data_IF_645180887154
#
_entry.id   IF_645180887154
#
_cell.length_a   1.000
_cell.length_b   1.000
_cell.length_c   1.000
_cell.angle_alpha   90.00
_cell.angle_beta   90.00
_cell.angle_gamma   90.00
#
_symmetry.space_group_name_H-M   'P 1'
#
loop_
_entity.id
_entity.type
_entity.pdbx_description
1 polymer ?
#
# COMPACT_ATOMS: atom_id res chain seq x y z
N UNK A 1 -17.96 -20.81 0.51
CA UNK A 1 -16.97 -21.73 -0.31
C UNK A 1 -15.50 -21.30 -0.21
N UNK A 2 -14.20 -21.89 -0.36
CA UNK A 2 -12.71 -20.82 -0.18
C UNK A 2 -12.32 -20.26 -1.63
N UNK A 3 -12.29 -19.12 -1.41
CA UNK A 3 -11.63 -18.28 -2.63
C UNK A 3 -10.28 -18.17 -2.41
N UNK A 4 -9.43 -17.71 -3.44
CA UNK A 4 -7.58 -17.56 -3.79
C UNK A 4 -7.72 -15.78 -3.57
N UNK A 5 -7.18 -15.14 -3.11
CA UNK A 5 -6.67 -14.03 -2.87
C UNK A 5 -4.98 -14.14 -3.95
N UNK A 6 -5.59 -13.19 -4.98
CA UNK A 6 -4.85 -13.15 -6.30
C UNK A 6 -3.85 -11.61 -6.39
N UNK A 7 -3.75 -11.14 -5.30
CA UNK A 7 -3.05 -9.70 -4.96
C UNK A 7 -1.55 -9.66 -4.92
N UNK A 8 -1.42 -10.18 -4.56
CA UNK A 8 0.19 -10.73 -4.09
C UNK A 8 0.57 -12.36 -4.00
N UNK A 9 2.19 -12.62 -4.16
CA UNK A 9 2.58 -13.57 -4.35
C UNK A 9 2.05 -14.43 -2.85
N UNK A 10 1.47 -14.62 -1.80
CA UNK A 10 0.76 -15.42 -0.96
C UNK A 10 -0.60 -16.29 -1.53
N UNK A 11 -1.10 -15.90 -2.46
CA UNK A 11 -2.29 -16.57 -3.21
C UNK A 11 -2.83 -17.07 -1.91
N UNK A 12 -3.11 -16.43 -0.95
CA UNK A 12 -4.15 -17.00 0.20
C UNK A 12 -5.54 -17.74 -0.33
N UNK A 13 -5.74 -18.87 0.70
CA UNK A 13 -6.89 -20.25 0.42
C UNK A 13 -7.91 -19.62 1.43
N UNK A 14 -8.62 -18.33 1.58
CA UNK A 14 -9.28 -18.15 2.64
C UNK A 14 -10.87 -18.39 2.79
N UNK A 15 -10.91 -19.27 4.10
CA UNK A 15 -12.39 -19.76 4.36
C UNK A 15 -13.33 -18.57 4.31
N UNK A 16 -14.38 -18.33 4.26
CA UNK A 16 -15.85 -17.36 4.86
C UNK A 16 -15.23 -17.01 5.59
N UNK A 17 -15.08 -15.52 6.04
CA UNK A 17 -14.84 -14.64 7.69
C UNK A 17 -13.17 -15.06 7.61
N UNK A 18 -12.64 -15.78 7.13
CA UNK A 18 -10.82 -15.64 7.31
C UNK A 18 -10.33 -14.83 6.35
N UNK A 19 -8.89 -13.46 7.13
CA UNK A 19 -8.52 -12.51 6.96
C UNK A 19 -7.10 -13.59 5.90
N UNK A 20 -6.63 -12.84 4.71
CA UNK A 20 -5.53 -13.49 4.43
C UNK A 20 -4.43 -13.13 5.24
N UNK A 21 -2.92 -13.27 4.95
CA UNK A 21 -1.96 -12.86 5.38
C UNK A 21 -1.52 -11.47 5.55
N UNK A 22 -1.71 -10.46 4.78
CA UNK A 22 -1.81 -9.32 4.68
C UNK A 22 -2.75 -8.68 5.55
N UNK A 23 -3.49 -8.65 6.54
CA UNK A 23 -4.77 -8.16 7.49
C UNK A 23 -5.56 -7.65 6.75
N UNK A 24 -5.57 -6.90 5.48
CA UNK A 24 -6.38 -6.28 4.78
C UNK A 24 -7.26 -6.96 3.79
N UNK A 25 -7.16 -8.13 3.35
CA UNK A 25 -8.36 -9.01 2.48
C UNK A 25 -8.29 -9.88 3.40
N UNK A 26 -9.95 -10.16 2.73
CA UNK A 26 -11.08 -11.08 4.22
C UNK A 26 -11.95 -11.92 2.63
N UNK A 27 -11.94 -13.38 2.89
CA UNK A 27 -13.68 -13.85 2.27
C UNK A 27 -14.32 -13.56 3.16
N UNK A 28 -15.11 -12.39 2.70
CA UNK A 28 -17.00 -11.96 2.95
C UNK A 28 -17.79 -12.96 2.17
N UNK A 29 -18.38 -13.88 2.44
CA UNK A 29 -19.55 -14.93 1.77
C UNK A 29 -19.13 -15.62 0.64
N UNK A 30 -17.81 -15.76 -0.23
CA UNK A 30 -17.30 -16.52 -1.22
C UNK A 30 -16.81 -14.97 -2.03
N UNK A 31 -16.89 -14.01 -1.65
CA UNK A 31 -16.06 -12.86 -2.12
C UNK A 31 -14.47 -12.66 -1.63
N UNK A 32 -13.14 -12.30 -2.16
CA UNK A 32 -11.97 -11.77 -1.41
C UNK A 32 -12.82 -9.74 -1.37
N UNK A 33 -12.68 -9.51 -0.32
CA UNK A 33 -12.78 -7.55 -0.01
C UNK A 33 -11.62 -7.35 0.39
N UNK A 34 -11.36 -6.10 -0.13
CA UNK A 34 -10.94 -5.07 0.62
C UNK A 34 -10.72 -4.10 2.05
N UNK A 35 -10.99 -5.32 3.21
CA UNK A 35 -10.91 -4.32 4.29
C UNK A 35 -10.21 -3.20 4.86
N UNK A 36 -9.46 -2.69 3.87
CA UNK A 36 -8.58 -1.37 4.93
C UNK A 36 -9.22 -0.16 3.32
N UNK A 37 -9.73 -0.59 2.54
CA UNK A 37 -10.56 0.47 1.27
C UNK A 37 -11.11 1.51 2.45
N UNK A 38 -10.43 2.98 1.99
CA UNK A 38 -10.77 4.16 2.80
C UNK A 38 -10.36 4.09 4.29
N UNK A 39 -9.26 2.90 4.95
CA UNK A 39 -9.42 2.94 6.53
C UNK A 39 -8.18 3.21 6.76
N UNK A 40 -7.88 4.57 6.75
CA UNK A 40 -6.84 5.31 7.00
C UNK A 40 -6.11 5.15 8.69
N UNK A 41 -4.88 5.09 8.91
CA UNK A 41 -4.42 4.97 10.12
C UNK A 41 -2.86 6.04 10.65
N UNK A 42 -2.78 6.98 9.12
CA UNK A 42 -2.12 7.71 9.27
C UNK A 42 -1.74 8.64 8.19
N UNK A 43 -1.88 9.83 8.32
CA UNK A 43 -1.74 11.00 7.31
C UNK A 43 -1.27 12.38 7.93
N UNK A 44 0.13 12.56 7.24
CA UNK A 44 1.17 13.74 7.47
C UNK A 44 1.39 14.42 5.87
N UNK A 45 2.15 15.73 6.18
CA UNK A 45 2.66 16.31 5.21
C UNK A 45 4.14 16.23 5.05
N UNK A 46 5.05 15.36 4.95
CA UNK A 46 6.14 14.88 4.56
C UNK A 46 6.90 15.70 3.57
N UNK A 47 8.41 15.66 4.05
CA UNK A 47 9.39 16.09 3.02
C UNK A 47 8.93 14.80 1.95
N UNK A 48 9.16 14.74 0.74
CA UNK A 48 9.89 14.11 -0.41
C UNK A 48 10.69 12.93 -0.10
N UNK A 49 11.67 13.56 0.65
CA UNK A 49 13.52 12.54 0.91
C UNK A 49 13.19 11.44 1.78
N UNK A 50 11.53 11.57 2.45
CA UNK A 50 11.52 11.12 3.85
C UNK A 50 10.45 9.67 2.80
N UNK A 51 10.43 9.79 1.35
CA UNK A 51 10.26 8.44 0.40
C UNK A 51 11.09 8.01 -0.42
N UNK A 52 12.83 7.96 0.24
CA UNK A 52 13.52 7.84 -0.61
C UNK A 52 13.91 8.29 -1.86
N UNK A 53 13.09 9.38 -2.12
CA UNK A 53 13.14 10.06 -3.86
C UNK A 53 13.32 11.58 -3.76
N UNK A 54 15.13 11.18 -3.20
CA UNK A 54 16.38 12.45 -3.47
C UNK A 54 16.07 13.65 -5.09
N UNK A 55 15.66 12.62 -5.97
CA UNK A 55 15.54 13.50 -7.23
C UNK A 55 14.53 13.42 -7.65
N UNK A 56 13.33 13.48 -7.28
CA UNK A 56 11.70 13.67 -7.60
C UNK A 56 10.90 14.86 -6.74
N UNK A 57 11.68 16.09 -7.03
CA UNK A 57 11.16 17.82 -6.88
C UNK A 57 11.25 18.17 -5.35
N UNK A 58 12.84 17.59 -5.78
CA UNK A 58 13.75 17.66 -4.08
C UNK A 58 13.45 19.38 -3.38
N UNK A 59 13.39 18.84 -2.44
CA UNK A 59 12.92 20.24 -1.31
C UNK A 59 11.73 19.96 -1.42
N UNK A 60 10.46 19.67 -1.99
CA UNK A 60 8.80 19.67 -2.07
C UNK A 60 8.90 18.67 -0.33
N UNK A 61 7.38 18.83 -0.54
CA UNK A 61 6.65 18.26 0.95
C UNK A 61 5.29 17.37 0.11
N UNK A 62 4.81 16.67 0.51
CA UNK A 62 4.49 15.29 -0.28
C UNK A 62 3.18 15.05 1.00
N UNK A 63 2.00 14.72 0.54
CA UNK A 63 0.64 14.19 1.51
C UNK A 63 0.72 12.85 1.61
N UNK A 64 1.33 12.35 2.87
CA UNK A 64 1.42 11.06 3.05
C UNK A 64 0.39 10.47 3.77
N UNK A 65 -0.14 9.18 2.69
CA UNK A 65 -1.32 8.11 3.64
C UNK A 65 -1.05 6.99 3.82
N UNK A 66 -1.47 6.49 4.87
CA UNK A 66 -1.31 5.33 5.36
C UNK A 66 -2.17 4.16 6.22
N UNK A 67 -2.86 2.90 6.11
CA UNK A 67 -3.91 2.53 5.88
C UNK A 67 -3.19 1.02 7.01
N UNK A 68 -3.60 -0.36 7.26
CA UNK A 68 -3.12 -1.04 7.95
C UNK A 68 -2.78 -2.43 6.63
N UNK A 69 -2.06 -3.30 7.47
CA UNK A 69 -1.99 -4.34 6.66
C UNK A 69 -0.42 -4.53 5.90
N UNK A 70 0.00 -5.43 5.87
CA UNK A 70 1.27 -5.47 4.88
C UNK A 70 1.50 -7.45 4.82
N UNK A 71 2.02 -7.38 3.14
CA UNK A 71 2.14 -8.80 2.95
C UNK A 71 3.26 -9.80 3.23
N UNK A 72 3.96 -8.58 4.34
CA UNK A 72 5.83 -8.92 4.67
C UNK A 72 5.10 -8.67 6.30
N UNK A 73 6.11 -9.34 6.97
CA UNK A 73 6.18 -9.31 8.78
C UNK A 73 8.09 -9.53 9.06
N UNK A 74 8.35 -8.25 8.41
CA UNK A 74 9.74 -7.52 8.97
C UNK A 74 9.76 -7.46 10.37
N UNK A 75 10.66 -7.93 11.07
CA UNK A 75 11.07 -7.77 12.34
C UNK A 75 11.66 -6.56 12.78
N UNK A 76 11.75 -5.63 11.60
CA UNK A 76 12.56 -4.14 12.04
C UNK A 76 11.60 -3.32 11.40
N UNK A 77 10.07 -3.77 10.95
CA UNK A 77 9.54 -2.80 10.70
C UNK A 77 9.04 -1.49 11.83
N UNK A 78 9.05 -0.30 11.36
CA UNK A 78 9.11 0.99 12.19
C UNK A 78 7.37 1.42 12.19
N UNK A 79 6.44 0.64 11.11
CA UNK A 79 5.49 1.18 11.27
C UNK A 79 4.46 -0.52 11.78
N UNK A 80 5.45 -1.02 12.59
CA UNK A 80 4.61 -2.31 12.83
C UNK A 80 3.10 -2.48 13.68
N UNK A 81 2.91 -1.25 14.64
CA UNK A 81 1.97 -1.10 14.85
C UNK A 81 0.86 -0.85 14.47
N UNK A 82 0.72 -0.61 12.80
CA UNK A 82 -0.04 -0.57 11.53
C UNK A 82 -0.40 -1.57 10.66
N UNK A 83 0.57 -1.67 10.55
CA UNK A 83 1.01 -2.69 8.81
C UNK A 83 0.62 -4.24 9.37
N UNK A 84 0.89 -4.59 11.22
CA UNK A 84 0.58 -6.16 11.26
C UNK A 84 -0.89 -6.20 11.91
N UNK A 85 -1.18 -5.39 11.77
CA UNK A 85 -2.91 -5.13 12.06
C UNK A 85 -3.82 -5.80 11.06
N UNK A 86 -5.01 -6.31 11.14
CA UNK A 86 -6.07 -7.00 10.38
C UNK A 86 -7.01 -5.51 10.67
N UNK A 87 -8.31 -6.18 9.77
CA UNK A 87 -9.34 -5.18 10.02
C UNK A 87 -9.94 -4.83 11.31
N UNK A 88 -9.93 -6.02 12.45
CA UNK A 88 -10.76 -5.90 13.64
C UNK A 88 -9.54 -5.47 14.13
N UNK A 89 -8.89 -5.37 14.58
CA UNK A 89 -7.78 -4.61 15.31
C UNK A 89 -7.19 -3.04 15.28
N UNK A 90 -8.08 -2.63 13.42
CA UNK A 90 -6.90 -1.63 13.37
C UNK A 90 -7.91 -0.09 13.58
N UNK A 91 -7.56 0.94 14.65
CA UNK A 91 -7.76 2.04 14.41
C UNK A 91 -7.71 2.78 13.44
N UNK A 92 -8.86 3.51 12.95
CA UNK A 92 -8.87 4.13 11.71
C UNK A 92 -9.52 5.04 11.60
N UNK A 93 -9.58 6.08 10.40
CA UNK A 93 -10.74 6.89 9.86
C UNK A 93 -10.63 6.75 8.83
N UNK A 94 -12.03 6.90 7.75
CA UNK A 94 -12.65 6.43 6.72
C UNK A 94 -12.24 8.31 5.95
N UNK A 95 -11.87 7.73 5.20
CA UNK A 95 -11.43 9.02 3.96
C UNK A 95 -11.62 9.07 2.87
N UNK A 96 -12.89 8.83 2.04
CA UNK A 96 -13.09 8.46 0.87
C UNK A 96 -11.88 9.25 -0.39
N UNK A 97 -11.79 8.45 -1.56
CA UNK A 97 -10.47 8.95 -2.41
C UNK A 97 -10.92 10.32 -2.55
N UNK A 98 -12.06 11.02 -2.65
CA UNK A 98 -12.20 12.52 -3.48
C UNK A 98 -11.24 13.12 -1.94
N UNK A 99 -12.12 13.14 -1.17
CA UNK A 99 -11.76 13.43 -0.09
C UNK A 99 -10.23 14.16 0.64
N UNK A 100 -8.98 12.69 0.40
CA UNK A 100 -7.71 12.65 0.27
C UNK A 100 -7.34 13.70 -0.85
N UNK A 101 -7.54 13.75 -2.11
CA UNK A 101 -7.49 14.36 -3.64
C UNK A 101 -7.53 16.26 -3.20
N UNK A 102 -8.70 16.27 -2.08
CA UNK A 102 -8.90 17.67 -2.25
C UNK A 102 -8.49 18.22 -1.38
N UNK A 103 -8.04 17.23 0.00
CA UNK A 103 -7.03 17.46 0.96
C UNK A 103 -5.67 17.60 0.73
N UNK A 104 -4.86 16.91 -0.22
CA UNK A 104 -3.66 17.36 -1.08
C UNK A 104 -4.14 18.82 -1.97
N UNK A 105 -4.95 18.93 -2.53
CA UNK A 105 -5.06 20.20 -3.27
C UNK A 105 -5.21 21.06 -2.36
N UNK A 106 -5.62 21.30 -1.55
CA UNK A 106 -5.87 22.53 -0.24
C UNK A 106 -4.25 22.65 0.60
N UNK A 107 -3.08 21.60 0.43
CA UNK A 107 -2.45 21.96 0.90
C UNK A 107 -1.50 22.34 -0.06
N UNK A 108 -1.58 22.34 -1.38
CA UNK A 108 -0.63 23.47 -2.27
C UNK A 108 0.07 24.71 -1.80
N UNK A 109 -0.50 25.18 -1.11
CA UNK A 109 -0.37 26.45 -0.79
C UNK A 109 1.03 26.26 0.32
N UNK A 110 0.97 24.82 0.88
CA UNK A 110 2.40 24.82 1.93
C UNK A 110 3.30 23.63 1.06
N UNK A 111 3.64 24.17 -0.66
CA UNK A 111 4.47 23.21 -0.96
C UNK A 111 4.12 21.87 -1.64
N UNK A 112 2.93 21.37 -0.93
CA UNK A 112 2.17 19.66 -1.31
C UNK A 112 2.01 19.67 -3.08
N UNK A 113 2.92 18.45 -3.32
CA UNK A 113 3.23 18.24 -4.87
C UNK A 113 2.04 17.43 -5.08
N UNK A 114 1.45 16.58 -4.13
CA UNK A 114 0.87 15.07 -4.00
C UNK A 114 0.61 14.41 -2.89
N UNK A 115 -0.06 13.07 -3.33
CA UNK A 115 0.01 12.33 -2.27
C UNK A 115 0.71 10.60 -2.76
N UNK A 116 1.51 10.75 -1.33
CA UNK A 116 2.37 9.18 -1.21
C UNK A 116 1.36 8.89 -0.37
N UNK A 117 1.43 7.03 -1.38
CA UNK A 117 0.55 5.92 -0.90
C UNK A 117 2.20 5.22 -0.06
N UNK A 118 2.11 5.46 1.62
CA UNK A 118 3.21 4.97 2.19
C UNK A 118 3.01 4.57 3.76
N UNK A 119 3.63 3.96 4.70
CA UNK A 119 3.57 3.69 6.13
C UNK A 119 3.55 1.96 6.08
N UNK A 120 2.30 1.78 5.87
CA UNK A 120 2.02 0.11 5.47
C UNK A 120 2.71 -0.41 3.93
N UNK A 121 2.00 -1.39 3.90
CA UNK A 121 2.08 -1.88 2.40
C UNK A 121 0.69 -1.38 1.49
N UNK A 122 0.78 -0.61 0.84
CA UNK A 122 -0.60 0.22 -0.16
C UNK A 122 -1.00 -0.70 -0.59
N UNK A 123 -0.07 -1.45 -1.57
CA UNK A 123 -1.20 -2.56 -2.43
C UNK A 123 -2.12 -3.53 -2.04
N UNK A 124 -2.21 -3.42 -0.74
CA UNK A 124 -2.89 -5.06 -0.19
C UNK A 124 -3.98 -4.16 -0.18
N UNK A 125 -4.16 -2.84 -0.32
CA UNK A 125 -5.57 -2.08 -0.71
C UNK A 125 -5.57 -1.26 -2.31
N UNK A 126 -4.57 -2.26 -3.37
CA UNK A 126 -4.70 -1.29 -4.14
C UNK A 126 -5.63 -0.97 -4.89
N UNK A 127 -7.07 -0.82 -4.76
CA UNK A 127 -8.21 -0.37 -5.48
C UNK A 127 -8.33 1.09 -4.70
N UNK A 128 -8.38 1.51 -3.12
CA UNK A 128 -8.26 2.53 -2.93
C UNK A 128 -6.97 2.98 -3.43
N UNK A 129 -6.09 3.35 -3.73
CA UNK A 129 -4.14 3.61 -4.12
C UNK A 129 -5.18 3.80 -5.43
N UNK A 130 -5.49 3.21 -6.32
CA UNK A 130 -6.26 3.61 -7.36
C UNK A 130 -6.81 4.69 -7.66
N UNK A 131 -8.43 4.21 -7.08
CA UNK A 131 -9.42 5.05 -7.19
C UNK A 131 -8.62 6.54 -6.79
N UNK A 132 -8.18 6.74 -5.64
CA UNK A 132 -7.24 8.51 -5.14
C UNK A 132 -6.58 8.75 -6.10
N UNK A 133 -5.70 7.62 -6.84
CA UNK A 133 -4.50 8.31 -7.63
C UNK A 133 -5.06 8.77 -8.79
N UNK A 134 -6.31 8.43 -9.76
CA UNK A 134 -7.17 8.69 -10.71
C UNK A 134 -7.40 10.61 -10.46
N UNK A 135 -7.78 10.55 -9.04
CA UNK A 135 -8.42 11.54 -8.73
C UNK A 135 -7.22 12.40 -8.49
N UNK A 136 -6.56 12.60 -8.15
CA UNK A 136 -5.43 13.20 -7.77
C UNK A 136 -4.48 13.63 -9.03
N UNK A 137 -4.46 12.94 -10.10
CA UNK A 137 -4.19 13.09 -11.28
C UNK A 137 -5.04 14.36 -12.42
N UNK A 138 -6.23 14.14 -11.86
CA UNK A 138 -7.64 15.34 -11.72
C UNK A 138 -7.12 16.46 -11.24
N UNK A 139 -6.26 16.03 -10.52
CA UNK A 139 -6.14 18.06 -9.94
C UNK A 139 -5.09 18.54 -10.20
N UNK A 140 -4.51 17.69 -11.28
CA UNK A 140 -2.97 17.75 -11.91
C UNK A 140 -1.66 17.51 -10.88
N UNK A 141 -1.93 16.67 -9.56
CA UNK A 141 -0.84 16.59 -8.42
C UNK A 141 -0.52 15.35 -8.90
N UNK A 142 1.07 15.03 -8.18
CA UNK A 142 1.43 13.73 -8.64
C UNK A 142 1.36 12.62 -7.68
N UNK A 143 0.86 11.52 -8.27
CA UNK A 143 1.08 10.15 -7.33
C UNK A 143 2.13 9.55 -7.16
N UNK A 144 3.21 9.08 -5.64
CA UNK A 144 4.08 8.48 -5.33
C UNK A 144 4.06 6.69 -4.33
N UNK A 145 4.29 6.07 -5.05
CA UNK A 145 4.22 4.84 -3.91
C UNK A 145 5.65 4.63 -3.50
N UNK A 146 5.54 4.08 -2.06
CA UNK A 146 6.51 3.55 -1.15
C UNK A 146 5.84 2.23 -1.55
N UNK A 147 6.38 0.91 -1.51
CA UNK A 147 5.94 -0.36 -1.74
C UNK A 147 7.26 -1.25 -1.58
N UNK A 148 6.80 -2.41 -0.97
CA UNK A 148 7.94 -3.39 -1.45
C UNK A 148 7.69 -4.61 -2.78
N UNK A 149 6.85 -4.08 -3.26
CA UNK A 149 6.89 -4.91 -4.94
C UNK A 149 6.38 -5.87 -4.78
N UNK A 150 6.19 -6.74 -3.99
CA UNK A 150 5.85 -7.79 -3.92
C UNK A 150 4.13 -8.48 -4.39
N UNK A 151 3.91 -8.02 -5.33
CA UNK A 151 2.23 -8.04 -6.21
C UNK A 151 2.05 -8.69 -7.05
N UNK A 152 1.31 -8.98 -7.62
CA UNK A 152 1.07 -9.95 -9.06
C UNK A 152 0.94 -8.35 -10.25
N UNK A 153 1.23 -8.70 -11.41
CA UNK A 153 0.95 -7.85 -12.47
C UNK A 153 -0.09 -7.46 -12.72
N UNK A 154 -1.26 -7.95 -12.42
CA UNK A 154 -2.51 -7.38 -12.53
C UNK A 154 -2.96 -6.01 -11.83
N UNK A 155 -2.52 -6.42 -10.49
CA UNK A 155 -2.20 -5.08 -9.49
C UNK A 155 -0.91 -4.03 -9.91
N UNK A 156 -0.24 -3.90 -10.59
CA UNK A 156 0.60 -3.04 -11.17
C UNK A 156 -0.13 -3.01 -12.48
N UNK A 157 -0.43 -3.53 -12.99
CA UNK A 157 -0.77 -2.66 -14.47
C UNK A 157 -1.89 -1.75 -14.32
N UNK A 158 -3.09 -2.24 -13.33
CA UNK A 158 -4.03 -1.26 -12.76
C UNK A 158 -3.87 0.26 -12.08
N UNK A 159 -2.44 0.57 -11.85
CA UNK A 159 -1.94 0.93 -11.06
C UNK A 159 -0.75 2.31 -11.85
N UNK A 160 0.25 1.42 -13.01
CA UNK A 160 1.02 1.85 -13.13
C UNK A 160 0.25 3.75 -14.02
N UNK A 161 -0.55 3.45 -14.73
CA UNK A 161 -0.77 4.70 -15.74
C UNK A 161 -1.20 5.89 -14.38
N UNK A 162 -1.20 5.63 -13.38
CA UNK A 162 -1.49 6.69 -12.48
C UNK A 162 -0.56 7.07 -11.52
N UNK A 163 0.44 6.36 -11.18
CA UNK A 163 2.01 6.63 -10.52
C UNK A 163 2.58 7.32 -11.38
N UNK A 164 3.47 8.70 -10.82
CA UNK A 164 4.43 9.39 -10.96
C UNK A 164 5.78 9.10 -10.96
N UNK A 165 5.95 8.47 -9.39
CA UNK A 165 7.10 8.01 -9.26
C UNK A 165 6.90 6.77 -8.26
N UNK A 166 8.28 6.10 -8.03
CA UNK A 166 8.04 4.74 -7.07
C UNK A 166 9.32 4.70 -5.99
N UNK A 167 9.26 4.07 -5.04
CA UNK A 167 10.35 3.46 -4.31
C UNK A 167 10.12 2.42 -4.25
N UNK A 168 10.64 1.16 -4.14
CA UNK A 168 10.30 -0.37 -4.49
C UNK A 168 11.53 -0.58 -3.31
N UNK A 169 10.99 -0.82 -2.15
CA UNK A 169 11.62 -0.84 -0.54
C UNK A 169 12.50 -2.68 -1.12
N UNK A 170 13.45 -2.60 -1.66
CA UNK A 170 14.14 -4.15 -1.73
C UNK A 170 14.67 -4.57 0.04
N UNK A 171 13.84 -5.83 0.43
CA UNK A 171 14.08 -5.82 1.78
C UNK A 171 15.48 -7.17 2.20
N UNK A 172 15.97 -7.38 0.45
CA UNK A 172 16.90 -8.31 1.01
C UNK A 172 17.68 -8.62 -0.47
N UNK A 173 18.34 -9.39 -0.55
CA UNK A 173 18.45 -10.44 -2.21
C UNK A 173 18.77 -11.62 -2.27
N UNK A 174 18.47 -12.26 -1.21
CA UNK A 174 18.76 -13.82 -0.54
C UNK A 174 17.12 -14.41 -0.35
N UNK A 175 16.85 -15.42 -1.62
CA UNK A 175 15.25 -15.88 -1.22
C UNK A 175 15.02 -16.35 0.13
N UNK A 176 15.57 -17.07 1.28
CA UNK A 176 15.61 -17.45 2.44
C UNK A 176 15.26 -16.65 3.37
N UNK A 177 16.02 -15.02 3.23
CA UNK A 177 15.40 -14.03 3.74
C UNK A 177 13.76 -13.74 3.54
N UNK A 178 13.66 -13.46 2.31
CA UNK A 178 12.16 -13.82 2.01
C UNK A 178 11.19 -14.59 2.24
N UNK A 179 11.55 -15.71 2.14
CA UNK A 179 10.64 -16.55 2.96
C UNK A 179 10.67 -16.15 4.54
N UNK A 180 11.21 -16.06 5.37
CA UNK A 180 10.82 -15.69 6.60
C UNK A 180 10.17 -14.33 6.79
N UNK A 181 10.35 -13.44 5.56
CA UNK A 181 9.66 -11.96 6.02
C UNK A 181 8.26 -12.13 5.54
N UNK A 182 7.79 -13.35 4.49
CA UNK A 182 6.61 -13.37 3.96
C UNK A 182 6.29 -14.31 5.06
N UNK A 183 6.44 -15.47 6.17
CA UNK A 183 5.86 -16.29 6.64
C UNK A 183 5.78 -17.23 5.82
N UNK A 184 6.54 -17.57 4.38
CA UNK A 184 5.70 -18.79 3.58
C UNK A 184 6.77 -19.38 3.09
N UNK A 185 7.02 -20.76 2.87
CA UNK A 185 7.69 -21.50 2.56
C UNK A 185 8.07 -21.62 0.71
N UNK A 186 6.94 -21.10 0.09
CA UNK A 186 6.47 -21.37 -1.12
C UNK A 186 6.76 -19.63 -2.14
N UNK A 187 7.82 -19.08 -1.11
CA UNK A 187 7.94 -17.84 -1.69
C UNK A 187 9.13 -17.63 -3.11
N UNK A 188 9.06 -17.14 -4.15
CA UNK A 188 9.91 -16.72 -5.13
C UNK A 188 10.17 -15.30 -5.40
N UNK A 189 10.18 -14.62 -4.19
CA UNK A 189 10.50 -12.93 -4.45
C UNK A 189 11.79 -13.19 -5.18
N UNK A 190 11.90 -12.06 -5.69
CA UNK A 190 13.19 -12.11 -6.61
C UNK A 190 13.93 -12.77 -7.94
N UNK A 191 13.03 -14.00 -8.24
CA UNK A 191 13.37 -14.89 -9.68
C UNK A 191 12.89 -14.28 -11.10
N UNK A 192 12.25 -13.34 -10.90
CA UNK A 192 11.29 -12.94 -11.30
C UNK A 192 11.96 -10.55 -11.70
N UNK A 193 12.98 -10.38 -11.38
CA UNK A 193 13.92 -9.40 -11.61
C UNK A 193 14.86 -9.89 -12.30
#
# INVERSE_FOLDING_TARGET
MKETCTVCMHRCRLKPGQFGRCGARKNVNGMIVCENYGRITALALDPIEKKPLSMFYPGSVILSVGSFGCNLHCPFCQNHDISMKNADEAETVFLAPEKLALKASELRARGNIGVAYTYNEPLTGYEYVRDAAKIVKQYGMKNVLVTNGAFSEAVEESLLPYIDAMNVDLKGIREDYYRKLGRSEERRVGKEC
#
